data_IF_974791587900
#
_entry.id   IF_974791587900
#
_cell.length_a   1.000
_cell.length_b   1.000
_cell.length_c   1.000
_cell.angle_alpha   90.00
_cell.angle_beta   90.00
_cell.angle_gamma   90.00
#
_symmetry.space_group_name_H-M   'P 1'
#
loop_
_entity.id
_entity.type
_entity.pdbx_description
1 polymer ?
#
# COMPACT_ATOMS: atom_id res chain seq x y z
N UNK A 1 25.79 -14.41 -2.28
CA UNK A 1 25.27 -13.46 -2.60
C UNK A 1 24.76 -12.88 -3.95
N UNK A 2 23.10 -13.07 -4.17
CA UNK A 2 22.42 -12.61 -5.09
C UNK A 2 22.10 -10.86 -5.14
N UNK A 3 23.45 -10.25 -5.64
CA UNK A 3 22.92 -8.70 -6.01
C UNK A 3 21.97 -9.01 -7.08
N UNK A 4 20.56 -8.98 -6.38
CA UNK A 4 18.98 -8.23 -7.01
C UNK A 4 19.90 -6.78 -7.51
N UNK A 5 20.17 -6.49 -8.88
CA UNK A 5 20.10 -5.09 -8.96
C UNK A 5 18.82 -4.05 -8.98
N UNK A 6 19.13 -3.69 -8.04
CA UNK A 6 17.71 -2.67 -8.18
C UNK A 6 17.57 -1.90 -9.34
N UNK A 7 16.12 -1.64 -9.94
CA UNK A 7 16.12 -1.06 -11.00
C UNK A 7 16.13 0.22 -11.15
N UNK A 8 17.47 1.00 -12.00
CA UNK A 8 17.91 1.66 -11.98
C UNK A 8 16.80 3.09 -12.27
N UNK A 9 17.56 4.08 -12.15
CA UNK A 9 16.16 5.07 -12.76
C UNK A 9 15.66 5.20 -14.17
N UNK A 10 16.27 4.69 -15.04
CA UNK A 10 16.64 4.48 -16.53
C UNK A 10 14.98 3.42 -16.85
N UNK A 11 15.24 2.52 -16.12
CA UNK A 11 14.02 1.59 -16.05
C UNK A 11 12.33 2.05 -16.20
N UNK A 12 12.49 3.14 -15.05
CA UNK A 12 10.89 3.88 -15.47
C UNK A 12 10.15 3.49 -14.04
N UNK A 13 9.07 4.49 -13.56
CA UNK A 13 8.56 3.58 -12.37
C UNK A 13 8.06 1.74 -12.46
N UNK A 14 8.49 1.28 -11.50
CA UNK A 14 7.70 -0.12 -10.55
C UNK A 14 6.28 -0.12 -10.51
N UNK A 15 6.03 -0.61 -11.22
CA UNK A 15 4.33 -0.38 -11.30
C UNK A 15 4.01 -2.03 -10.45
N UNK A 16 3.15 -1.70 -9.54
CA UNK A 16 2.68 -3.14 -9.42
C UNK A 16 0.89 -3.13 -9.39
N UNK A 17 0.21 -4.12 -8.44
CA UNK A 17 -1.29 -4.20 -8.61
C UNK A 17 -1.49 -5.01 -7.39
N UNK A 18 -2.54 -4.73 -6.53
CA UNK A 18 -3.12 -4.95 -5.03
C UNK A 18 -3.84 -6.42 -5.56
N UNK A 19 -3.09 -7.38 -4.98
CA UNK A 19 -3.33 -9.00 -5.45
C UNK A 19 -5.05 -9.78 -4.91
N UNK A 20 -5.52 -8.57 -3.75
CA UNK A 20 -6.95 -9.15 -3.37
C UNK A 20 -8.30 -8.25 -3.75
N UNK A 21 -7.51 -7.47 -5.34
CA UNK A 21 -8.57 -7.78 -5.87
C UNK A 21 -8.05 -8.41 -7.24
N UNK A 22 -7.68 -9.03 -7.32
CA UNK A 22 -7.57 -9.93 -8.18
C UNK A 22 -8.12 -11.73 -8.29
N UNK A 23 -8.49 -12.25 -8.70
CA UNK A 23 -9.47 -13.57 -8.82
C UNK A 23 -9.17 -14.62 -10.21
N UNK A 24 -9.62 -15.71 -9.93
CA UNK A 24 -9.79 -16.91 -11.20
C UNK A 24 -8.44 -17.41 -11.47
N UNK A 25 -7.20 -16.90 -10.68
CA UNK A 25 -5.89 -17.45 -11.00
C UNK A 25 -5.55 -17.70 -9.51
N UNK A 26 -4.56 -19.04 -9.34
CA UNK A 26 -3.92 -19.05 -8.00
C UNK A 26 -2.91 -17.85 -8.34
N UNK A 27 -1.90 -18.08 -7.10
CA UNK A 27 -1.26 -16.88 -6.59
C UNK A 27 -0.29 -16.84 -7.24
N UNK A 28 0.40 -18.04 -7.91
CA UNK A 28 1.59 -18.32 -8.77
C UNK A 28 0.63 -17.54 -10.59
N UNK A 29 0.16 -18.15 -10.85
CA UNK A 29 -0.72 -17.84 -12.09
C UNK A 29 -0.82 -16.07 -11.95
N UNK A 30 -0.95 -15.58 -11.22
CA UNK A 30 -1.49 -14.13 -10.87
C UNK A 30 -0.35 -13.40 -11.32
N UNK A 31 0.93 -13.85 -10.52
CA UNK A 31 2.18 -13.27 -10.20
C UNK A 31 2.67 -12.91 -12.00
N UNK A 32 2.51 -14.38 -12.48
CA UNK A 32 2.73 -14.67 -14.23
C UNK A 32 2.15 -13.95 -14.99
N UNK A 33 0.74 -13.28 -14.85
CA UNK A 33 0.09 -12.74 -15.49
C UNK A 33 0.44 -11.40 -14.95
N UNK A 34 0.53 -10.85 -14.60
CA UNK A 34 0.95 -9.61 -13.77
C UNK A 34 2.37 -9.07 -14.48
N UNK A 35 3.56 -10.21 -14.70
CA UNK A 35 4.85 -9.74 -15.43
C UNK A 35 4.16 -10.14 -16.86
N UNK A 36 3.82 -10.70 -17.34
CA UNK A 36 3.08 -10.14 -19.05
C UNK A 36 2.46 -9.44 -18.81
N UNK A 37 1.69 -8.55 -18.13
CA UNK A 37 0.78 -7.75 -18.49
C UNK A 37 1.95 -6.40 -18.49
N UNK A 38 3.06 -6.21 -18.20
CA UNK A 38 4.13 -5.46 -17.79
C UNK A 38 4.12 -4.67 -16.21
N UNK A 39 3.78 -5.30 -15.26
CA UNK A 39 3.94 -5.09 -14.18
C UNK A 39 5.47 -5.65 -13.46
N UNK A 40 5.74 -4.94 -12.62
CA UNK A 40 7.17 -5.51 -11.79
C UNK A 40 6.95 -5.57 -9.77
N UNK A 41 5.75 -5.39 -9.55
CA UNK A 41 5.74 -5.44 -7.84
C UNK A 41 3.95 -6.15 -7.70
N UNK A 42 3.76 -6.46 -6.36
CA UNK A 42 2.50 -6.96 -6.21
C UNK A 42 2.30 -6.42 -5.00
N UNK A 43 1.08 -5.98 -4.55
CA UNK A 43 0.97 -5.55 -3.40
C UNK A 43 0.50 -6.60 -2.73
N UNK A 44 0.56 -7.40 -1.36
CA UNK A 44 -0.16 -8.24 -0.77
C UNK A 44 -0.65 -7.53 0.25
N UNK A 45 -2.03 -8.00 0.77
CA UNK A 45 -2.76 -8.06 2.13
C UNK A 45 -2.83 -8.80 2.75
N UNK A 46 -2.97 -9.05 3.94
CA UNK A 46 -2.79 -10.33 4.65
C UNK A 46 -3.65 -11.28 4.62
N UNK A 47 -4.49 -11.29 3.28
CA UNK A 47 -4.82 -12.70 2.61
C UNK A 47 -4.23 -13.42 2.16
N UNK A 48 -2.85 -13.70 2.09
CA UNK A 48 -2.37 -14.34 1.26
C UNK A 48 -1.67 -15.42 2.38
N UNK A 49 -1.53 -14.57 3.56
CA UNK A 49 -1.62 -15.15 4.58
C UNK A 49 -2.34 -16.49 5.00
N UNK A 50 -3.35 -17.23 4.04
CA UNK A 50 -3.91 -18.41 3.53
C UNK A 50 -3.28 -19.25 2.67
N UNK A 51 -2.24 -18.28 2.31
CA UNK A 51 -1.73 -19.16 0.82
C UNK A 51 -0.67 -19.90 1.65
N UNK A 52 -0.68 -21.60 1.17
CA UNK A 52 0.33 -22.55 1.87
C UNK A 52 0.65 -23.33 0.86
N UNK A 53 1.83 -24.57 1.65
CA UNK A 53 2.40 -25.63 0.59
C UNK A 53 3.08 -25.09 -0.40
N UNK A 54 2.88 -25.77 -1.60
CA UNK A 54 3.61 -25.26 -2.87
C UNK A 54 2.90 -24.23 -3.14
N UNK A 55 1.81 -23.99 -3.13
CA UNK A 55 1.28 -22.54 -4.12
C UNK A 55 2.12 -21.37 -3.42
N UNK A 56 2.49 -21.57 -2.28
CA UNK A 56 3.09 -20.69 -1.37
C UNK A 56 4.61 -20.08 -2.01
N UNK A 57 5.58 -21.44 -2.00
CA UNK A 57 6.42 -22.11 -2.87
C UNK A 57 6.67 -21.47 -4.11
N UNK A 58 5.83 -22.09 -4.99
CA UNK A 58 5.42 -21.96 -6.11
C UNK A 58 5.43 -19.95 -6.74
N UNK A 59 4.65 -19.45 -6.02
CA UNK A 59 4.84 -17.89 -6.21
C UNK A 59 5.77 -16.97 -5.58
N UNK A 60 6.63 -17.68 -3.91
CA UNK A 60 7.79 -17.33 -3.90
C UNK A 60 8.65 -17.51 -5.17
N UNK A 61 8.80 -18.27 -5.30
CA UNK A 61 10.26 -18.78 -6.73
C UNK A 61 9.98 -17.76 -7.66
N UNK A 62 8.42 -17.94 -8.40
CA UNK A 62 8.02 -16.92 -9.76
C UNK A 62 8.41 -15.72 -9.45
N UNK A 63 7.88 -15.09 -8.13
CA UNK A 63 8.17 -13.47 -7.63
C UNK A 63 9.89 -13.19 -7.40
N UNK A 64 10.86 -14.12 -7.08
CA UNK A 64 12.17 -13.92 -7.20
C UNK A 64 12.74 -14.47 -8.42
N UNK A 65 12.33 -14.87 -9.25
CA UNK A 65 12.67 -14.86 -10.89
C UNK A 65 12.39 -14.29 -11.85
N UNK A 66 11.35 -13.47 -11.44
CA UNK A 66 11.18 -12.67 -11.96
C UNK A 66 11.41 -10.95 -11.65
N UNK A 67 11.81 -11.19 -10.82
CA UNK A 67 12.38 -9.69 -9.85
C UNK A 67 11.29 -8.86 -9.37
N UNK A 68 10.41 -9.64 -9.10
CA UNK A 68 9.02 -8.73 -8.68
C UNK A 68 9.60 -8.11 -7.30
N UNK A 69 9.05 -6.62 -6.86
CA UNK A 69 9.03 -5.96 -5.41
C UNK A 69 7.27 -7.07 -5.02
N UNK A 70 8.00 -7.41 -3.68
CA UNK A 70 6.59 -7.52 -2.71
C UNK A 70 6.36 -5.90 -1.68
N UNK A 71 5.26 -5.50 -1.96
CA UNK A 71 4.58 -4.66 -0.58
C UNK A 71 3.67 -5.62 0.27
N UNK A 72 3.44 -5.12 1.75
CA UNK A 72 2.62 -6.07 2.24
C UNK A 72 1.95 -5.02 3.03
N UNK A 73 0.46 -5.06 2.75
CA UNK A 73 -0.95 -4.19 3.44
C UNK A 73 -1.48 -4.79 4.87
N UNK A 74 -1.37 -4.38 6.04
CA UNK A 74 -2.11 -5.16 6.68
C UNK A 74 -3.17 -4.73 7.43
N UNK A 75 -4.12 -4.93 7.13
CA UNK A 75 -5.52 -3.98 7.76
C UNK A 75 -5.71 -4.54 9.17
N UNK A 76 -4.88 -4.04 10.07
CA UNK A 76 -5.02 -3.62 11.85
C UNK A 76 -6.65 -3.67 12.10
N UNK A 77 -6.99 -2.94 11.67
CA UNK A 77 -8.63 -2.83 11.88
C UNK A 77 -9.18 -3.79 12.05
N UNK A 78 -9.05 -4.94 11.50
CA UNK A 78 -9.33 -6.91 11.48
C UNK A 78 -9.39 -7.42 12.28
N UNK A 79 -8.31 -6.60 13.28
CA UNK A 79 -7.87 -7.54 14.30
C UNK A 79 -8.33 -6.85 15.84
N UNK A 80 -8.90 -5.67 15.74
CA UNK A 80 -9.92 -4.95 16.54
C UNK A 80 -10.80 -6.22 17.03
N UNK A 81 -11.07 -6.74 18.15
CA UNK A 81 -12.18 -7.21 18.82
C UNK A 81 -13.62 -6.52 19.00
N UNK A 82 -14.76 -7.43 19.29
CA UNK A 82 -15.86 -6.69 19.40
C UNK A 82 -15.29 -6.04 20.93
N UNK A 83 -14.34 -6.44 22.15
CA UNK A 83 -13.56 -5.89 23.08
C UNK A 83 -12.79 -4.62 22.83
N UNK A 84 -12.90 -4.18 21.62
CA UNK A 84 -11.52 -2.91 21.05
C UNK A 84 -10.34 -3.24 21.30
N UNK A 85 -10.00 -4.55 22.13
CA UNK A 85 -8.90 -5.25 22.29
C UNK A 85 -7.84 -5.46 21.32
N UNK A 86 -6.57 -5.38 20.83
CA UNK A 86 -5.85 -5.40 19.80
C UNK A 86 -5.31 -7.19 20.10
N UNK A 87 -5.07 -8.15 19.05
CA UNK A 87 -5.28 -9.73 18.74
C UNK A 87 -3.58 -9.51 18.55
N UNK A 88 -2.86 -9.39 19.68
CA UNK A 88 -1.43 -9.56 19.56
C UNK A 88 -0.50 -11.03 18.51
N UNK A 89 -1.85 -11.61 18.84
CA UNK A 89 -1.77 -13.42 18.15
C UNK A 89 -1.34 -13.17 17.13
N UNK A 90 -2.69 -12.45 16.28
CA UNK A 90 -2.72 -12.00 14.53
C UNK A 90 -1.81 -11.35 14.06
N UNK A 91 -1.20 -10.32 15.15
CA UNK A 91 -0.12 -9.12 14.48
C UNK A 91 1.05 -9.85 14.58
N UNK A 92 1.21 -10.83 15.32
CA UNK A 92 2.81 -12.00 15.36
C UNK A 92 2.76 -12.34 14.23
N UNK A 93 1.45 -13.06 13.70
CA UNK A 93 1.45 -14.07 12.66
C UNK A 93 1.56 -13.22 10.99
N UNK A 94 1.37 -11.90 10.90
CA UNK A 94 1.22 -11.64 10.05
C UNK A 94 2.97 -10.94 9.87
N UNK A 95 3.35 -10.54 11.18
CA UNK A 95 5.24 -10.26 11.12
C UNK A 95 5.44 -11.43 10.41
N UNK A 96 5.82 -12.73 11.15
CA UNK A 96 6.44 -14.24 10.32
C UNK A 96 6.06 -14.50 9.60
N UNK A 97 4.61 -14.01 9.08
CA UNK A 97 4.33 -14.49 7.30
C UNK A 97 5.26 -13.46 6.49
N UNK A 98 5.14 -11.99 6.68
CA UNK A 98 5.58 -10.90 6.23
C UNK A 98 7.37 -11.11 5.86
N UNK A 99 8.28 -11.79 7.24
CA UNK A 99 9.35 -12.50 6.98
C UNK A 99 9.46 -13.45 5.79
N UNK A 100 8.68 -14.24 6.11
CA UNK A 100 9.05 -15.94 5.45
C UNK A 100 9.16 -15.23 3.76
N UNK A 101 7.88 -14.26 3.53
CA UNK A 101 7.88 -13.44 2.21
C UNK A 101 8.94 -12.71 1.98
N UNK A 102 9.57 -12.47 2.76
CA UNK A 102 11.05 -11.21 2.91
C UNK A 102 12.04 -12.74 2.50
N UNK A 103 12.16 -13.78 3.30
CA UNK A 103 13.42 -14.31 2.99
C UNK A 103 12.79 -15.43 1.82
N UNK A 104 12.18 -15.58 1.21
CA UNK A 104 12.02 -16.49 0.08
C UNK A 104 12.03 -16.16 -0.99
N UNK A 105 10.88 -14.96 -1.24
CA UNK A 105 10.62 -14.14 -2.51
C UNK A 105 11.69 -13.11 -2.62
N UNK A 106 12.91 -12.91 -2.17
CA UNK A 106 13.82 -11.72 -3.02
C UNK A 106 13.70 -10.59 -1.97
N UNK A 107 12.54 -11.04 -1.09
CA UNK A 107 12.53 -9.27 0.02
C UNK A 107 11.16 -8.71 -0.19
N UNK A 108 10.38 -8.27 0.98
CA UNK A 108 9.76 -7.22 1.15
C UNK A 108 10.09 -5.67 1.12
N UNK A 109 9.43 -5.26 0.57
CA UNK A 109 10.14 -3.78 0.73
C UNK A 109 9.11 -2.84 2.04
N UNK A 110 8.67 -3.45 1.77
CA UNK A 110 7.26 -2.50 3.01
C UNK A 110 6.42 -3.40 3.81
N UNK A 111 6.29 -3.55 4.74
CA UNK A 111 4.85 -3.31 5.32
C UNK A 111 4.36 -2.46 6.41
N UNK A 112 3.04 -1.93 5.49
CA UNK A 112 2.08 -0.91 6.43
C UNK A 112 0.86 -1.34 6.83
N UNK A 113 0.14 -0.98 7.97
CA UNK A 113 -0.79 -0.97 8.49
C UNK A 113 -1.86 0.17 8.57
N UNK A 114 -2.70 -0.18 7.93
CA UNK A 114 -3.93 1.18 8.72
C UNK A 114 -4.06 1.28 10.02
N UNK A 115 -4.90 2.23 10.41
CA UNK A 115 -4.82 2.25 11.99
C UNK A 115 -5.94 2.36 12.43
N UNK A 116 -6.28 1.66 13.75
CA UNK A 116 -7.37 1.32 14.48
C UNK A 116 -7.87 2.19 14.41
N UNK A 117 -7.71 3.67 14.94
CA UNK A 117 -8.58 4.82 15.99
C UNK A 117 -9.72 4.92 14.39
N UNK A 118 -10.29 4.37 14.48
CA UNK A 118 -11.58 4.31 13.35
C UNK A 118 -12.39 6.15 13.36
N UNK A 119 -13.13 6.87 12.17
CA UNK A 119 -13.71 8.18 12.65
C UNK A 119 -14.54 7.78 14.17
N UNK A 120 -15.29 6.32 14.36
CA UNK A 120 -16.35 6.63 15.10
C UNK A 120 -15.55 6.34 16.81
N UNK A 121 -14.32 6.12 16.77
CA UNK A 121 -13.65 6.06 18.24
C UNK A 121 -14.08 7.26 19.40
N UNK A 122 -14.49 7.55 19.86
CA UNK A 122 -14.65 8.72 21.32
C UNK A 122 -14.23 8.50 21.70
N UNK A 123 -13.78 9.59 22.77
CA UNK A 123 -13.55 9.57 24.79
C UNK A 123 -12.66 8.61 25.11
N UNK A 124 -12.53 7.61 26.01
CA UNK A 124 -11.81 6.77 26.34
C UNK A 124 -11.25 5.95 25.11
N UNK A 125 -12.05 4.94 24.67
CA UNK A 125 -11.84 4.26 23.54
C UNK A 125 -10.36 4.78 22.57
N UNK A 126 -10.92 6.24 22.17
CA UNK A 126 -10.09 6.85 20.76
C UNK A 126 -8.54 6.61 21.64
N UNK A 127 -8.41 7.26 22.96
CA UNK A 127 -6.90 7.34 23.79
C UNK A 127 -6.38 5.55 23.85
N UNK A 128 -7.12 5.03 23.74
CA UNK A 128 -6.99 3.08 24.41
C UNK A 128 -6.17 3.02 22.83
N UNK A 129 -7.19 3.20 21.52
CA UNK A 129 -6.31 2.55 20.27
C UNK A 129 -5.07 3.62 19.97
N UNK A 130 -5.33 5.09 20.20
CA UNK A 130 -3.63 5.67 20.01
C UNK A 130 -2.72 4.57 20.67
N UNK A 131 -2.89 4.89 22.12
CA UNK A 131 -1.82 3.52 22.79
C UNK A 131 -1.33 2.53 21.94
N UNK A 132 -2.46 1.76 21.66
CA UNK A 132 -2.65 0.55 20.69
C UNK A 132 -1.74 0.70 20.16
N UNK A 133 -2.08 1.62 18.84
CA UNK A 133 -1.27 1.94 17.76
C UNK A 133 0.20 2.55 17.79
N UNK A 134 0.15 3.26 18.92
CA UNK A 134 1.69 3.71 19.28
C UNK A 134 2.70 1.89 19.10
N UNK A 135 1.89 1.23 20.75
CA UNK A 135 2.35 0.26 20.62
C UNK A 135 2.70 -0.81 19.72
N UNK A 136 2.23 -0.89 18.76
CA UNK A 136 2.52 -1.49 17.34
C UNK A 136 2.68 -1.08 16.62
N UNK A 137 3.30 0.35 16.38
CA UNK A 137 4.67 1.03 15.56
C UNK A 137 5.92 0.75 16.22
N UNK A 138 5.64 0.21 17.76
CA UNK A 138 7.13 -0.12 18.29
C UNK A 138 7.36 -1.69 17.99
N UNK A 139 6.65 -2.07 17.72
CA UNK A 139 6.48 -3.59 17.83
C UNK A 139 6.87 -3.95 15.84
N UNK A 140 6.33 -3.42 15.14
CA UNK A 140 6.56 -2.84 14.08
C UNK A 140 8.15 -2.73 13.75
N UNK A 141 8.82 -1.25 14.36
CA UNK A 141 10.28 -1.52 14.27
C UNK A 141 11.26 -2.79 14.85
N UNK A 142 10.75 -3.15 15.78
CA UNK A 142 12.00 -3.89 16.55
C UNK A 142 11.43 -5.33 15.82
N UNK A 143 11.25 -5.74 15.13
CA UNK A 143 10.49 -6.72 14.14
C UNK A 143 11.03 -6.13 12.92
N UNK A 144 10.78 -5.02 12.16
CA UNK A 144 11.53 -5.43 10.50
C UNK A 144 12.48 -3.97 10.46
N UNK A 145 13.03 -3.11 11.51
CA UNK A 145 14.20 -2.72 11.46
C UNK A 145 15.34 -3.64 10.89
N UNK A 146 15.49 -4.56 12.34
CA UNK A 146 16.42 -5.73 11.85
C UNK A 146 16.71 -6.44 10.23
N UNK A 147 15.70 -6.47 9.99
CA UNK A 147 15.60 -6.98 8.46
C UNK A 147 15.63 -6.05 6.80
N UNK A 148 14.94 -4.56 7.44
CA UNK A 148 15.94 -3.96 6.72
C UNK A 148 14.01 -3.48 5.89
N UNK A 149 12.74 -3.71 6.40
CA UNK A 149 11.81 -3.76 6.26
C UNK A 149 11.21 -2.61 5.79
N UNK A 150 10.67 -1.34 5.14
CA UNK A 150 10.40 -0.38 5.67
C UNK A 150 8.57 -0.86 6.32
N UNK A 151 8.36 0.42 7.09
CA UNK A 151 7.19 0.11 8.20
C UNK A 151 6.04 1.08 8.27
N UNK A 152 5.15 1.50 9.21
CA UNK A 152 4.72 2.38 9.11
C UNK A 152 2.98 2.13 8.97
N UNK A 153 2.20 2.98 8.27
CA UNK A 153 0.78 3.27 8.13
C UNK A 153 0.70 3.82 6.77
N UNK A 154 -1.09 3.26 6.16
CA UNK A 154 -1.68 4.02 5.43
C UNK A 154 -2.51 4.72 5.67
N UNK A 155 -2.48 6.11 4.64
CA UNK A 155 -3.16 7.02 5.11
C UNK A 155 -4.93 7.06 4.62
N UNK A 156 -5.52 6.60 5.27
CA UNK A 156 -7.07 6.57 4.99
C UNK A 156 -7.77 7.65 5.02
N UNK A 157 -8.95 7.80 4.63
CA UNK A 157 -9.63 8.90 4.45
C UNK A 157 -10.18 9.29 5.68
N UNK A 158 -11.18 9.69 5.94
CA UNK A 158 -11.99 10.77 7.00
C UNK A 158 -11.35 11.04 8.03
N UNK A 159 -10.54 12.30 8.13
CA UNK A 159 -10.27 12.76 9.06
C UNK A 159 -9.45 12.43 10.04
N UNK A 160 -8.64 11.69 9.50
CA UNK A 160 -7.07 10.87 9.63
C UNK A 160 -6.01 12.42 9.00
N UNK A 161 -6.04 13.15 9.63
CA UNK A 161 -5.12 14.12 9.25
C UNK A 161 -3.43 13.62 8.80
N UNK A 162 -3.30 13.41 7.79
CA UNK A 162 -2.08 12.35 7.71
C UNK A 162 -0.78 13.09 7.65
N UNK A 163 -0.88 14.17 8.54
CA UNK A 163 0.12 15.10 8.69
C UNK A 163 1.06 14.70 10.06
N UNK A 164 -0.54 14.70 11.02
CA UNK A 164 -0.52 14.71 12.21
C UNK A 164 -0.38 13.34 12.45
N UNK A 165 -0.76 12.89 12.11
CA UNK A 165 -1.01 10.97 12.44
C UNK A 165 0.79 10.61 12.32
N UNK A 166 0.70 10.60 11.25
CA UNK A 166 2.29 10.48 10.97
C UNK A 166 3.52 10.86 11.60
N UNK A 167 2.89 12.23 11.93
CA UNK A 167 4.24 12.97 12.88
C UNK A 167 3.93 12.59 14.24
N UNK A 168 2.59 12.51 14.86
CA UNK A 168 2.74 11.19 16.25
C UNK A 168 3.68 10.01 16.00
N UNK A 169 3.13 9.35 14.60
CA UNK A 169 3.77 8.16 14.80
C UNK A 169 5.40 8.22 15.03
N UNK A 170 6.03 9.26 13.97
CA UNK A 170 7.38 9.49 13.72
C UNK A 170 7.76 9.65 15.66
N UNK A 171 7.02 10.48 16.11
CA UNK A 171 7.24 10.96 18.12
C UNK A 171 7.43 10.13 18.65
N UNK A 172 6.45 9.05 18.59
CA UNK A 172 6.45 7.90 19.24
C UNK A 172 6.84 6.39 19.04
N UNK A 173 7.55 6.13 17.98
CA UNK A 173 8.76 5.20 17.66
C UNK A 173 10.64 5.95 17.99
N UNK A 174 10.94 4.64 19.30
CA UNK A 174 12.46 5.44 19.68
C UNK A 174 13.01 5.16 18.27
N UNK A 175 14.19 6.67 18.09
CA UNK A 175 15.09 6.68 17.19
C UNK A 175 15.99 6.02 17.18
N UNK A 176 16.99 5.68 16.60
CA UNK A 176 16.67 5.49 15.24
C UNK A 176 15.73 4.48 14.40
N UNK A 177 15.29 5.32 13.60
CA UNK A 177 14.17 4.71 12.64
C UNK A 177 13.97 4.70 11.32
N UNK A 178 14.97 4.20 10.56
CA UNK A 178 15.29 4.69 9.07
C UNK A 178 14.08 4.38 8.09
N UNK A 179 13.42 2.99 8.91
CA UNK A 179 12.83 2.30 8.27
C UNK A 179 10.74 2.45 8.52
N UNK A 180 10.72 3.69 9.03
CA UNK A 180 9.47 4.51 9.03
C UNK A 180 9.17 4.95 8.22
N UNK A 181 8.00 4.80 7.75
CA UNK A 181 7.70 6.00 6.88
C UNK A 181 5.78 5.19 6.11
N UNK A 182 5.72 5.32 5.08
CA UNK A 182 4.15 5.35 4.71
C UNK A 182 3.52 4.79 3.52
N UNK A 183 2.67 3.66 3.36
CA UNK A 183 2.32 3.75 2.10
C UNK A 183 1.42 5.18 1.68
N UNK A 184 1.26 5.59 0.90
CA UNK A 184 0.15 6.65 0.27
C UNK A 184 -0.45 6.25 -0.30
N UNK A 185 -2.06 6.33 -0.24
CA UNK A 185 -3.23 6.16 -1.05
C UNK A 185 -3.29 7.53 -1.38
N UNK A 186 -3.45 7.78 -3.14
CA UNK A 186 -3.05 8.89 -3.87
C UNK A 186 -4.49 9.53 -3.68
N UNK A 187 -6.04 8.48 -3.58
CA UNK A 187 -7.16 8.93 -3.80
C UNK A 187 -7.44 9.41 -2.74
N UNK A 188 -7.46 8.61 -1.87
CA UNK A 188 -7.27 8.70 0.04
C UNK A 188 -6.54 10.28 0.10
N UNK A 189 -5.95 10.26 -0.18
CA UNK A 189 -5.13 12.09 0.16
C UNK A 189 -5.29 13.54 -0.52
N UNK A 190 -6.40 12.89 -2.09
CA UNK A 190 -7.39 13.89 -2.85
C UNK A 190 -8.26 14.08 -2.23
N UNK A 191 -9.19 13.36 -2.07
CA UNK A 191 -10.19 13.36 -1.66
C UNK A 191 -9.94 14.14 -0.06
N UNK A 192 -8.99 13.61 0.85
CA UNK A 192 -8.78 14.77 2.27
C UNK A 192 -8.26 16.18 1.24
N UNK A 193 -8.25 16.32 1.31
CA UNK A 193 -7.45 17.95 0.39
C UNK A 193 -8.99 18.50 -0.11
N UNK A 194 -9.73 17.92 -0.50
CA UNK A 194 -10.63 18.18 -1.18
C UNK A 194 -12.00 18.53 0.10
N UNK A 195 -12.14 17.70 0.42
CA UNK A 195 -13.48 17.46 1.76
C UNK A 195 -13.31 17.97 2.77
N UNK A 196 -11.84 17.24 3.23
CA UNK A 196 -11.33 17.63 4.88
C UNK A 196 -10.87 18.95 5.35
N UNK A 197 -9.97 19.66 4.22
CA UNK A 197 -9.25 20.52 4.46
C UNK A 197 -10.00 21.82 4.07
N UNK A 198 -9.89 22.79 5.08
CA UNK A 198 -10.34 24.53 4.76
C UNK A 198 -9.22 25.06 4.87
N UNK A 199 -8.07 25.05 4.79
CA UNK A 199 -7.30 26.25 4.42
C UNK A 199 -6.69 26.48 3.16
N UNK A 200 -7.28 25.54 1.91
CA UNK A 200 -7.03 26.24 1.01
C UNK A 200 -5.53 25.85 0.35
N UNK A 201 -5.03 24.23 0.90
CA UNK A 201 -3.82 23.96 0.31
C UNK A 201 -4.03 22.79 -0.17
N UNK A 202 -3.18 22.83 -1.61
CA UNK A 202 -2.93 22.14 -3.09
C UNK A 202 -2.70 20.37 -2.25
N UNK A 203 -2.95 19.90 -3.44
CA UNK A 203 -2.63 18.64 -3.49
C UNK A 203 -1.54 18.38 -3.60
N UNK A 204 -0.37 19.02 -4.19
CA UNK A 204 0.91 18.98 -4.95
C UNK A 204 1.77 19.52 -3.12
N UNK A 205 1.16 20.87 -2.64
CA UNK A 205 1.56 21.03 -1.44
C UNK A 205 1.53 20.41 0.01
N UNK A 206 0.10 19.50 -0.06
CA UNK A 206 -0.21 18.38 1.38
C UNK A 206 1.13 17.20 0.60
N UNK A 207 1.04 16.52 -0.40
CA UNK A 207 2.01 15.24 -0.23
C UNK A 207 3.73 15.95 -0.11
N UNK A 208 3.82 17.60 -0.25
CA UNK A 208 4.85 17.90 0.02
C UNK A 208 5.49 17.63 1.59
N UNK A 209 4.43 18.44 2.48
CA UNK A 209 4.57 17.96 3.58
C UNK A 209 4.34 16.87 4.60
N UNK A 210 3.98 15.87 3.95
CA UNK A 210 4.15 14.35 4.34
C UNK A 210 5.17 14.31 4.95
N UNK A 211 5.57 13.97 6.30
CA UNK A 211 6.57 14.18 7.39
C UNK A 211 7.44 12.87 7.31
N UNK A 212 7.20 11.40 6.90
CA UNK A 212 7.98 10.10 6.59
C UNK A 212 8.36 10.13 5.38
N UNK A 213 9.15 8.61 5.41
CA UNK A 213 9.41 8.61 4.13
C UNK A 213 7.96 7.73 3.36
N UNK A 214 7.58 7.70 2.20
CA UNK A 214 6.75 7.28 1.28
C UNK A 214 7.44 5.42 0.77
N UNK A 215 7.07 4.41 1.08
CA UNK A 215 7.32 3.34 0.67
C UNK A 215 7.16 3.19 -0.19
N UNK A 216 5.55 3.08 -0.76
CA UNK A 216 4.56 2.96 -1.99
C UNK A 216 3.84 3.66 -2.27
N UNK A 217 3.04 4.04 -3.31
CA UNK A 217 1.94 4.72 -3.61
C UNK A 217 0.67 3.40 -4.20
N UNK A 218 0.09 3.79 -3.57
CA UNK A 218 -1.73 3.25 -4.04
C UNK A 218 -2.68 3.94 -5.15
N UNK A 219 -2.36 3.68 -6.33
CA UNK A 219 -2.80 4.51 -7.04
C UNK A 219 -4.45 4.40 -7.22
N UNK A 220 -5.30 5.24 -7.36
CA UNK A 220 -6.44 5.26 -6.89
C UNK A 220 -6.96 6.53 -7.60
N UNK A 221 -8.41 6.80 -8.84
CA UNK A 221 -8.87 7.85 -8.99
C UNK A 221 -9.89 7.90 -8.80
N UNK A 222 -10.34 8.90 -8.37
CA UNK A 222 -12.08 9.72 -8.03
C UNK A 222 -11.98 11.19 -8.65
N UNK A 223 -13.22 12.19 -7.86
CA UNK A 223 -13.80 13.18 -8.44
C UNK A 223 -13.63 14.29 -6.89
N UNK A 224 -12.91 13.92 -6.22
CA UNK A 224 -12.20 14.95 -4.99
C UNK A 224 -13.35 14.20 -4.02
N UNK A 225 -14.57 13.63 -4.26
CA UNK A 225 -15.47 13.99 -3.13
C UNK A 225 -15.88 12.69 -2.54
N UNK A 226 -15.44 11.44 -3.03
CA UNK A 226 -15.37 10.04 -2.56
C UNK A 226 -14.09 9.35 -3.05
N UNK A 227 -13.84 8.11 -2.00
CA UNK A 227 -13.17 7.05 -2.26
C UNK A 227 -14.04 6.40 -3.10
N UNK A 228 -13.70 6.60 -4.58
CA UNK A 228 -13.88 5.85 -5.72
C UNK A 228 -13.42 4.76 -6.45
N UNK A 229 -12.19 4.67 -5.93
CA UNK A 229 -11.63 3.64 -6.50
C UNK A 229 -11.58 3.47 -8.14
N UNK A 230 -11.46 4.91 -8.71
CA UNK A 230 -11.58 4.34 -10.23
C UNK A 230 -10.16 4.40 -11.01
N UNK A 231 -10.19 3.93 -12.12
CA UNK A 231 -9.26 3.69 -12.85
C UNK A 231 -8.15 5.07 -13.45
N UNK A 232 -6.97 4.74 -13.31
CA UNK A 232 -6.41 6.44 -13.60
C UNK A 232 -6.94 7.10 -14.97
N UNK A 233 -7.25 8.30 -14.62
CA UNK A 233 -7.74 9.18 -15.80
C UNK A 233 -9.47 9.10 -15.63
N UNK A 234 -9.81 8.18 -15.29
CA UNK A 234 -11.68 8.08 -15.19
C UNK A 234 -12.03 9.29 -14.11
N UNK A 235 -11.50 9.65 -13.03
CA UNK A 235 -11.89 11.02 -12.00
C UNK A 235 -11.16 12.25 -12.77
N UNK A 236 -10.40 13.05 -11.51
CA UNK A 236 -10.27 14.51 -11.62
C UNK A 236 -8.84 14.47 -11.11
N UNK A 237 -7.47 13.06 -10.73
CA UNK A 237 -6.27 13.29 -10.02
C UNK A 237 -5.59 13.81 -10.92
N UNK A 238 -4.63 15.44 -10.32
CA UNK A 238 -3.69 15.62 -11.38
C UNK A 238 -2.31 14.51 -10.88
N UNK A 239 -2.54 13.78 -11.19
CA UNK A 239 -1.35 12.71 -11.93
C UNK A 239 0.36 13.03 -12.07
N UNK A 240 0.42 14.58 -12.80
CA UNK A 240 1.57 15.12 -13.16
C UNK A 240 2.11 16.30 -11.94
N UNK A 241 1.06 16.40 -11.11
CA UNK A 241 1.11 17.22 -9.73
C UNK A 241 1.95 15.62 -8.96
N UNK A 242 1.28 15.10 -8.62
CA UNK A 242 1.71 13.76 -7.93
C UNK A 242 3.30 13.66 -8.77
N UNK A 243 3.84 13.24 -9.35
CA UNK A 243 4.82 12.95 -9.92
C UNK A 243 5.86 14.19 -9.57
N UNK A 244 5.85 15.33 -10.14
CA UNK A 244 6.38 16.44 -9.76
C UNK A 244 7.01 16.37 -7.73
N UNK A 245 5.65 15.83 -6.87
CA UNK A 245 5.64 15.92 -5.57
C UNK A 245 6.78 13.95 -5.41
N UNK A 246 6.77 13.89 -6.14
CA UNK A 246 7.46 12.26 -5.85
C UNK A 246 8.60 12.71 -5.97
N UNK A 247 9.26 13.28 -7.40
CA UNK A 247 10.16 13.50 -7.76
C UNK A 247 11.46 14.02 -6.76
N UNK A 248 10.68 15.44 -6.09
CA UNK A 248 10.69 16.25 -5.41
C UNK A 248 11.25 15.56 -4.15
N UNK A 249 10.66 14.59 -3.58
CA UNK A 249 10.63 13.42 -2.32
C UNK A 249 11.67 12.76 -2.84
N UNK A 250 12.51 12.23 -3.90
CA UNK A 250 12.97 11.47 -4.38
C UNK A 250 12.82 9.98 -4.15
N UNK A 251 11.37 9.69 -4.55
CA UNK A 251 9.99 8.65 -4.72
C UNK A 251 11.18 7.29 -4.95
N UNK A 252 11.43 6.28 -4.58
CA UNK A 252 11.93 5.12 -5.08
C UNK A 252 10.96 3.52 -5.11
N UNK A 253 10.28 3.65 -4.60
CA UNK A 253 9.30 2.89 -4.44
C UNK A 253 8.21 2.42 -4.86
N UNK A 254 7.47 0.64 -5.18
CA UNK A 254 6.79 0.46 -6.20
C UNK A 254 5.39 1.37 -6.15
N UNK A 255 5.02 1.26 -7.18
CA UNK A 255 3.19 1.78 -7.16
C UNK A 255 2.55 0.70 -7.92
N UNK A 256 1.72 0.63 -6.71
CA UNK A 256 0.57 -0.28 -6.92
C UNK A 256 -0.70 -0.16 -7.43
N UNK A 257 -1.51 -0.49 -8.94
CA UNK A 257 -3.11 -0.18 -8.71
C UNK A 257 -3.87 -0.71 -7.75
N UNK A 258 -4.41 0.05 -7.60
CA UNK A 258 -5.81 -0.24 -6.53
C UNK A 258 -7.23 0.35 -6.58
N UNK A 259 -7.44 0.05 -7.68
CA UNK A 259 -8.51 -0.11 -8.85
C UNK A 259 -9.77 -1.12 -8.49
N UNK A 260 -10.62 -0.62 -7.97
CA UNK A 260 -12.19 -1.43 -7.67
C UNK A 260 -12.32 -1.51 -9.73
N UNK A 261 -12.92 -2.79 -9.58
CA UNK A 261 -13.96 -3.04 -11.41
C UNK A 261 -14.87 -2.13 -11.14
N UNK A 262 -15.73 -2.30 -10.15
CA UNK A 262 -16.98 -1.47 -10.25
C UNK A 262 -17.47 -1.27 -9.09
N UNK A 263 -16.54 -0.37 -8.01
CA UNK A 263 -17.21 -0.24 -6.67
C UNK A 263 -18.34 0.20 -6.22
N UNK A 264 -18.98 0.79 -7.23
CA UNK A 264 -20.17 1.36 -7.14
C UNK A 264 -21.41 0.92 -7.17
N UNK A 265 -21.18 -0.33 -7.60
CA UNK A 265 -22.25 -1.79 -7.50
C UNK A 265 -21.34 -3.18 -6.38
N UNK A 266 -20.21 -3.00 -5.99
CA UNK A 266 -19.70 -3.77 -5.14
C UNK A 266 -18.99 -5.03 -5.39
N UNK A 267 -18.79 -4.72 -7.39
CA UNK A 267 -18.05 -5.83 -8.16
C UNK A 267 -16.10 -5.51 -7.38
N UNK A 268 -15.47 -5.57 -6.39
CA UNK A 268 -14.47 -4.91 -6.67
C UNK A 268 -13.10 -5.45 -7.78
N UNK A 269 -13.73 -6.80 -7.85
CA UNK A 269 -12.86 -7.95 -8.21
C UNK A 269 -12.33 -7.93 -9.59
N UNK A 270 -11.22 -7.79 -10.39
CA UNK A 270 -11.20 -8.29 -11.39
C UNK A 270 -11.22 -10.34 -11.44
N UNK A 271 -11.75 -11.06 -12.23
CA UNK A 271 -11.37 -12.37 -12.56
C UNK A 271 -10.54 -11.97 -14.03
N UNK A 272 -9.43 -12.33 -13.54
CA UNK A 272 -8.82 -13.42 -14.39
C UNK A 272 -8.76 -14.20 -15.36
N UNK A 273 -9.86 -15.11 -14.82
CA UNK A 273 -10.47 -16.21 -16.35
C UNK A 273 -10.73 -15.28 -17.51
N UNK A 274 -11.60 -14.13 -16.82
CA UNK A 274 -11.97 -12.94 -18.31
C UNK A 274 -10.87 -12.43 -18.85
N UNK A 275 -11.04 -12.38 -20.16
CA UNK A 275 -10.30 -11.72 -21.11
C UNK A 275 -10.27 -10.01 -21.03
N UNK A 276 -11.49 -9.72 -20.92
CA UNK A 276 -11.68 -8.64 -20.82
C UNK A 276 -11.32 -7.58 -19.55
N UNK A 277 -11.43 -8.42 -18.51
CA UNK A 277 -10.75 -8.10 -17.49
C UNK A 277 -9.06 -7.94 -17.56
N UNK A 278 -8.44 -8.70 -18.31
CA UNK A 278 -6.99 -8.86 -18.53
C UNK A 278 -6.70 -7.73 -19.14
N UNK A 279 -7.28 -7.23 -20.05
CA UNK A 279 -7.26 -6.31 -21.21
C UNK A 279 -7.44 -4.77 -20.18
N UNK A 280 -8.59 -4.98 -19.22
CA UNK A 280 -8.59 -3.94 -18.80
C UNK A 280 -7.58 -3.44 -17.81
N UNK A 281 -6.75 -4.34 -17.15
CA UNK A 281 -5.45 -4.10 -16.12
C UNK A 281 -4.17 -3.63 -16.79
N UNK A 282 -4.01 -4.31 -18.16
CA UNK A 282 -3.42 -3.43 -18.98
C UNK A 282 -3.57 -2.23 -19.68
N UNK A 283 -4.56 -2.16 -19.81
CA UNK A 283 -4.79 -0.42 -20.14
C UNK A 283 -4.60 0.24 -19.00
N UNK A 284 -5.34 0.09 -17.56
CA UNK A 284 -5.02 1.42 -16.83
C UNK A 284 -3.64 1.15 -16.60
N UNK A 285 -2.54 0.14 -16.72
CA UNK A 285 -1.10 0.27 -16.45
C UNK A 285 -0.58 1.67 -17.50
N UNK A 286 -0.90 1.42 -18.73
CA UNK A 286 -0.59 2.37 -19.83
C UNK A 286 -1.46 3.79 -19.71
N UNK A 287 -2.47 3.78 -19.03
CA UNK A 287 -3.00 4.95 -19.07
C UNK A 287 -2.22 5.29 -17.71
N UNK A 288 -2.36 5.08 -17.16
CA UNK A 288 -1.37 5.68 -15.26
C UNK A 288 0.38 6.18 -16.51
N UNK A 289 0.63 5.15 -17.24
CA UNK A 289 1.98 5.98 -17.23
C UNK A 289 2.01 7.10 -18.22
N UNK A 290 1.42 6.82 -18.86
CA UNK A 290 0.83 8.09 -20.29
C UNK A 290 0.15 9.31 -18.77
N UNK A 291 -0.18 9.24 -18.02
CA UNK A 291 -0.56 10.23 -17.48
C UNK A 291 0.08 10.76 -16.04
N UNK A 292 1.09 9.88 -15.88
CA UNK A 292 2.31 10.25 -15.06
C UNK A 292 3.64 10.50 -15.53
N UNK A 293 4.01 9.82 -16.69
CA UNK A 293 5.58 10.25 -17.50
C UNK A 293 5.30 10.76 -18.33
N UNK A 294 5.97 11.86 -18.06
CA UNK A 294 5.82 13.63 -19.20
C UNK A 294 6.32 12.92 -20.55
#
# INVERSE_FOLDING_TARGET
MNTTTKPTKDDGPVLGFCTWLLRGRSLPGTVAFLAEAGYRSVAFLQDVMGVRGSERDEAAAAIRELGFSITYHGCVQWWVGQDQRFDDAKAQAMFEDVRWWHENAGGVVSCCSDRVAGPTAEGPNRRYLEGETRRLAQRERDFFEPLGIGYGIENCFHRYCLHEEMQGLKDSVPVPAPHLGSILDVGHAYVHVNVDRTDGMSFEEYLDRIPVRIWELHITDNHGSADEHLAPGAGTLDFRALRRAMDRRGFDGPISMEVCKDAAHGDNCFDLSNPAHRDAIRRMRDDFLRLYVP
#
